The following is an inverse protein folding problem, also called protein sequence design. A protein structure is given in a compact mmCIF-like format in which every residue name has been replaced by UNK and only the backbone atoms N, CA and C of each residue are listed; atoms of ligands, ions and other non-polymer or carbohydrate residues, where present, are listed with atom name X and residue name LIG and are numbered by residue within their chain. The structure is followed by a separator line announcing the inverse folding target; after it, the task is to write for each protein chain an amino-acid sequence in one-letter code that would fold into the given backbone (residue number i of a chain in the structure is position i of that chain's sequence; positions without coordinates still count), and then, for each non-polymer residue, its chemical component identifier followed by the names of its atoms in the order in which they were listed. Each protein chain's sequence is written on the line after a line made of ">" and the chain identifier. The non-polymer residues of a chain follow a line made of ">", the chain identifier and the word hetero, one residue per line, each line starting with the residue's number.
data_IF_889049274900
#
_entry.id   IF_889049274900
#
_cell.length_a   1.000
_cell.length_b   1.000
_cell.length_c   1.000
_cell.angle_alpha   90.00
_cell.angle_beta   90.00
_cell.angle_gamma   90.00
#
_symmetry.space_group_name_H-M   'P 1'
#
loop_
_entity.id
_entity.type
_entity.pdbx_description
1 polymer ?
#
# COMPACT_ATOMS: atom_id res chain seq x y z
N UNK A 1 -19.71 3.33 -9.30
CA UNK A 1 -18.41 4.07 -8.80
C UNK A 1 -19.19 5.18 -8.49
N UNK A 2 -18.74 5.24 -6.94
CA UNK A 2 -19.09 6.35 -5.96
C UNK A 2 -18.31 7.20 -5.78
N UNK A 3 -18.69 8.66 -6.00
CA UNK A 3 -17.78 9.47 -5.47
C UNK A 3 -17.61 10.08 -3.86
N UNK A 4 -16.29 9.63 -3.61
CA UNK A 4 -15.94 10.19 -2.57
C UNK A 4 -15.19 11.28 -2.00
N UNK A 5 -15.52 11.79 -1.07
CA UNK A 5 -14.21 12.87 -0.45
C UNK A 5 -13.43 12.06 0.55
N UNK A 6 -11.61 12.58 0.29
CA UNK A 6 -10.95 12.26 0.69
C UNK A 6 -9.51 13.17 1.27
N UNK A 7 -9.44 12.80 2.80
CA UNK A 7 -8.89 13.99 2.84
C UNK A 7 -7.07 13.41 3.05
N UNK A 8 -6.48 14.21 2.50
CA UNK A 8 -5.05 13.76 2.86
C UNK A 8 -3.74 15.48 2.37
N UNK A 9 -3.48 14.98 3.83
CA UNK A 9 -2.54 16.48 4.66
C UNK A 9 -3.17 17.38 4.24
N UNK A 10 -4.28 17.68 4.99
CA UNK A 10 -4.83 18.59 5.22
C UNK A 10 -6.21 19.34 4.21
N UNK A 11 -5.68 18.97 2.52
CA UNK A 11 -6.49 19.10 1.45
C UNK A 11 -7.78 17.96 1.32
N UNK A 12 -8.87 18.13 1.12
CA UNK A 12 -9.94 16.96 1.05
C UNK A 12 -9.76 17.21 -1.13
N UNK A 13 -9.89 15.86 -1.68
CA UNK A 13 -9.97 15.37 -2.92
C UNK A 13 -11.10 14.39 -3.32
N UNK A 14 -11.90 14.77 -4.24
CA UNK A 14 -12.51 14.07 -4.50
C UNK A 14 -12.17 13.48 -5.29
N UNK A 15 -12.92 11.96 -5.47
CA UNK A 15 -11.95 10.84 -5.57
C UNK A 15 -13.07 10.07 -6.11
N UNK A 16 -13.42 9.07 -8.00
CA UNK A 16 -14.69 8.90 -8.07
C UNK A 16 -13.44 6.94 -7.22
N UNK A 17 -14.62 6.14 -6.64
CA UNK A 17 -13.89 5.06 -5.92
C UNK A 17 -14.87 4.06 -6.49
N UNK A 18 -14.17 2.79 -7.12
CA UNK A 18 -15.21 1.65 -6.75
C UNK A 18 -14.80 0.44 -5.48
N UNK A 19 -14.58 1.17 -4.41
CA UNK A 19 -14.32 0.55 -3.20
C UNK A 19 -13.92 1.40 -2.41
N UNK A 20 -15.20 2.57 -1.75
CA UNK A 20 -14.91 3.65 -0.76
C UNK A 20 -14.72 3.27 0.20
N UNK A 21 -14.07 2.47 1.08
CA UNK A 21 -13.60 1.73 2.32
C UNK A 21 -12.76 2.09 1.77
N UNK A 22 -11.69 1.37 0.93
CA UNK A 22 -10.00 0.95 0.08
C UNK A 22 -10.28 1.98 0.27
N UNK A 23 -10.31 2.83 -0.25
CA UNK A 23 -9.39 4.03 -0.86
C UNK A 23 -9.46 4.79 0.19
N UNK A 24 -10.43 4.95 0.83
CA UNK A 24 -10.22 5.61 2.80
C UNK A 24 -9.21 4.90 3.43
N UNK A 25 -8.56 4.09 3.22
CA UNK A 25 -7.88 2.93 4.03
C UNK A 25 -6.55 3.72 3.15
N UNK A 26 -6.39 3.21 1.97
CA UNK A 26 -5.50 3.95 1.15
C UNK A 26 -4.78 5.59 1.29
N UNK A 27 -5.85 6.22 1.34
CA UNK A 27 -5.65 7.33 1.92
C UNK A 27 -5.43 8.08 3.22
N UNK A 28 -5.33 7.11 4.22
CA UNK A 28 -4.85 7.41 5.83
C UNK A 28 -3.59 6.43 5.59
N UNK A 29 -3.08 5.65 4.54
CA UNK A 29 -1.88 5.51 4.51
C UNK A 29 -1.36 6.33 3.68
N UNK A 30 -1.65 6.91 2.95
CA UNK A 30 -0.10 8.14 1.81
C UNK A 30 -0.65 9.10 3.22
N UNK A 31 -1.67 9.44 4.34
CA UNK A 31 -1.57 10.81 5.32
C UNK A 31 -0.67 10.36 6.03
N UNK A 32 -0.76 9.38 6.53
CA UNK A 32 0.62 8.73 7.63
C UNK A 32 2.09 8.80 7.13
N UNK A 33 2.12 8.39 5.97
CA UNK A 33 3.28 8.42 4.84
C UNK A 33 3.96 9.89 5.02
N UNK A 34 3.16 10.59 4.29
CA UNK A 34 3.45 12.23 4.49
C UNK A 34 3.58 12.73 5.68
N UNK A 35 2.99 12.22 7.18
CA UNK A 35 3.74 12.94 8.20
C UNK A 35 5.03 12.25 8.79
N UNK A 36 4.81 11.34 8.62
CA UNK A 36 6.44 10.68 9.09
C UNK A 36 7.58 11.07 7.98
N UNK A 37 6.99 11.60 6.68
CA UNK A 37 8.29 12.23 6.38
C UNK A 37 8.40 13.69 6.52
N UNK A 38 7.08 14.50 6.48
CA UNK A 38 7.65 15.60 7.12
C UNK A 38 7.97 15.82 8.38
N UNK A 39 8.07 14.61 9.43
CA UNK A 39 8.99 15.17 10.69
C UNK A 39 10.69 15.13 10.43
N UNK A 40 10.75 14.04 9.17
CA UNK A 40 12.15 13.82 8.63
C UNK A 40 12.30 15.23 8.19
N UNK A 41 12.05 15.63 7.22
CA UNK A 41 12.03 16.69 6.24
C UNK A 41 11.09 17.84 6.08
N UNK A 42 11.42 18.68 7.14
CA UNK A 42 10.06 19.96 7.64
C UNK A 42 10.24 21.05 7.06
N UNK A 43 10.87 20.96 5.55
CA UNK A 43 11.42 22.14 4.59
C UNK A 43 10.77 21.92 3.29
N UNK A 44 9.88 20.14 2.91
CA UNK A 44 10.26 19.56 1.69
C UNK A 44 8.73 20.23 1.30
N UNK A 45 8.15 20.42 0.02
CA UNK A 45 7.08 20.71 -0.58
C UNK A 45 6.19 19.82 -0.48
N UNK A 46 4.84 19.95 0.32
CA UNK A 46 4.04 18.88 0.25
C UNK A 46 3.46 18.43 -1.07
N UNK A 47 3.65 18.84 -2.21
CA UNK A 47 3.54 17.97 -3.22
C UNK A 47 4.93 16.62 -3.49
N UNK A 48 6.08 17.26 -3.07
CA UNK A 48 7.25 16.11 -2.90
C UNK A 48 7.27 15.09 -2.29
N UNK A 49 6.56 15.72 -1.31
CA UNK A 49 6.22 14.91 0.42
C UNK A 49 5.16 13.39 -0.13
N UNK A 50 3.71 14.13 -0.65
CA UNK A 50 3.05 12.66 -1.75
C UNK A 50 3.66 12.29 -2.49
N UNK A 51 4.41 12.64 -3.21
CA UNK A 51 5.16 12.05 -3.92
C UNK A 51 6.26 10.71 -3.77
N UNK A 52 6.49 11.39 -2.40
CA UNK A 52 7.72 10.38 -1.61
C UNK A 52 6.75 9.40 -1.36
N UNK A 53 5.32 9.73 -0.72
CA UNK A 53 4.87 8.82 0.14
C UNK A 53 4.10 7.69 -0.66
N UNK A 54 3.85 8.04 -2.49
CA UNK A 54 2.78 7.30 -3.30
C UNK A 54 4.29 6.30 -3.13
N UNK A 55 5.54 6.77 -3.76
CA UNK A 55 6.31 5.70 -3.86
C UNK A 55 6.89 4.97 -3.09
N UNK A 56 7.02 5.03 -1.68
CA UNK A 56 6.81 4.13 -0.94
C UNK A 56 5.89 2.98 -1.04
N UNK A 57 4.93 3.42 -1.09
CA UNK A 57 3.50 2.96 -0.75
C UNK A 57 3.94 1.69 -1.98
N UNK A 58 4.28 2.23 -3.06
CA UNK A 58 4.54 1.45 -4.10
C UNK A 58 5.24 0.41 -3.83
N UNK A 59 6.63 0.45 -3.77
CA UNK A 59 7.62 -0.16 -3.38
C UNK A 59 7.31 -1.12 -2.01
N UNK A 60 6.33 -0.67 -1.53
CA UNK A 60 6.14 -1.77 -0.72
C UNK A 60 5.05 -2.58 -0.74
N UNK A 61 4.17 -2.47 -1.38
CA UNK A 61 2.88 -3.15 -2.13
C UNK A 61 3.83 -4.38 -3.35
N UNK A 62 4.68 -3.88 -4.14
CA UNK A 62 6.05 -4.91 -4.75
C UNK A 62 6.42 -5.99 -4.27
N UNK A 63 7.28 -5.54 -2.73
CA UNK A 63 7.75 -6.65 -1.68
C UNK A 63 6.62 -7.35 -1.21
N UNK A 64 5.63 -6.72 -0.58
CA UNK A 64 4.09 -7.56 -0.42
C UNK A 64 3.77 -8.98 -1.04
N UNK A 65 3.76 -8.48 -2.33
CA UNK A 65 3.36 -9.40 -3.62
C UNK A 65 4.48 -10.25 -3.51
N UNK A 66 5.66 -10.10 -3.63
CA UNK A 66 6.88 -10.70 -3.68
C UNK A 66 7.37 -11.68 -2.57
N UNK A 67 6.93 -11.35 -1.40
CA UNK A 67 6.61 -12.43 -0.40
C UNK A 67 6.09 -13.31 -0.22
N UNK A 68 4.66 -12.42 -0.67
CA UNK A 68 3.09 -13.44 -0.73
C UNK A 68 3.13 -14.80 -1.85
N UNK A 69 3.94 -14.34 -2.99
CA UNK A 69 4.37 -15.14 -4.63
C UNK A 69 5.66 -16.37 -3.59
N UNK A 70 6.56 -15.83 -3.13
CA UNK A 70 7.20 -16.39 -1.92
C UNK A 70 7.00 -17.85 -1.49
N UNK A 71 5.84 -17.32 -0.35
CA UNK A 71 5.50 -18.12 0.59
C UNK A 71 4.56 -19.08 -0.15
N UNK A 72 3.77 -18.43 -1.26
CA UNK A 72 2.97 -19.14 -2.00
C UNK A 72 3.37 -20.57 -2.84
N UNK A 73 5.06 -20.43 -2.71
CA UNK A 73 5.83 -21.30 -3.58
C UNK A 73 6.21 -22.05 -2.52
N UNK A 74 6.78 -21.67 -1.71
CA UNK A 74 6.98 -22.20 -0.38
C UNK A 74 6.10 -23.27 -0.03
N UNK A 75 4.54 -22.96 0.16
CA UNK A 75 3.49 -24.32 0.87
C UNK A 75 3.58 -25.07 -0.30
N UNK A 76 3.34 -24.78 -2.33
CA UNK A 76 3.24 -25.65 -2.64
C UNK A 76 3.98 -26.59 -2.69
N UNK A 77 5.35 -26.57 -2.62
CA UNK A 77 6.78 -27.74 -2.63
C UNK A 77 6.18 -28.08 -1.29
N UNK A 78 6.21 -27.78 -0.01
CA UNK A 78 5.64 -28.65 0.91
C UNK A 78 4.48 -29.60 0.58
N UNK A 79 3.47 -29.02 -0.32
CA UNK A 79 2.25 -29.93 -0.26
C UNK A 79 2.66 -31.25 -1.54
N UNK A 80 3.96 -30.89 -1.96
CA UNK A 80 4.30 -31.69 -2.93
C UNK A 80 5.32 -32.78 -2.51
N UNK A 81 5.66 -32.60 -1.53
CA UNK A 81 6.93 -33.56 -0.69
C UNK A 81 5.52 -34.18 0.27
N UNK A 82 4.78 -33.50 1.03
CA UNK A 82 4.22 -34.66 1.61
C UNK A 82 3.23 -35.77 0.86
N UNK A 83 2.43 -34.94 -0.23
CA UNK A 83 2.23 -35.85 -1.48
C UNK A 83 3.10 -36.98 -2.05
N UNK A 84 4.85 -36.62 -2.43
CA UNK A 84 5.36 -38.20 -2.67
C UNK A 84 5.33 -38.73 -1.60
N UNK A 85 5.20 -37.87 -0.29
CA UNK A 85 5.93 -39.06 0.96
C UNK A 85 4.70 -39.84 1.64
N UNK A 86 3.64 -39.86 0.82
CA UNK A 86 2.26 -40.25 0.83
C UNK A 86 1.87 -41.80 -0.25
N UNK A 87 3.04 -41.94 -0.70
CA UNK A 87 2.83 -42.85 -2.00
C UNK A 87 3.97 -43.52 -1.56
#
# INVERSE_FOLDING_TARGET
>A
MEKIEVTVYGDTYPLNSSSPELTKKAAAMVESGMRHYAKQAPHCDPVKLAVLAGVILAEKQIELEGELAALKQKIAGLSSLMDESLQ
#
